data_IF_438579666543
#
_entry.id   IF_438579666543
#
_cell.length_a   1.000
_cell.length_b   1.000
_cell.length_c   1.000
_cell.angle_alpha   90.00
_cell.angle_beta   90.00
_cell.angle_gamma   90.00
#
_symmetry.space_group_name_H-M   'P 1'
#
loop_
_entity.id
_entity.type
_entity.pdbx_description
1 polymer ?
#
# COMPACT_ATOMS: atom_id res chain seq x y z
N UNK A 1 14.01 1.94 -18.13
CA UNK A 1 12.68 0.90 -17.64
C UNK A 1 11.94 1.22 -16.69
N UNK A 2 11.09 2.31 -16.46
CA UNK A 2 10.71 3.03 -15.35
C UNK A 2 8.92 2.01 -15.34
N UNK A 3 8.50 1.65 -14.41
CA UNK A 3 7.41 0.78 -13.88
C UNK A 3 7.02 1.47 -12.75
N UNK A 4 5.61 2.13 -13.45
CA UNK A 4 4.44 3.00 -12.49
C UNK A 4 4.34 2.08 -11.34
N UNK A 5 3.84 1.14 -11.46
CA UNK A 5 3.36 0.16 -10.64
C UNK A 5 4.27 -0.20 -9.21
N UNK A 6 5.45 -0.22 -9.31
CA UNK A 6 6.59 -0.57 -8.67
C UNK A 6 6.81 0.62 -7.64
N UNK A 7 6.67 2.19 -7.94
CA UNK A 7 7.02 3.00 -7.07
C UNK A 7 6.40 3.56 -5.89
N UNK A 8 4.96 3.09 -6.05
CA UNK A 8 3.49 3.27 -5.37
C UNK A 8 3.59 2.45 -4.50
N UNK A 9 4.08 1.60 -4.26
CA UNK A 9 3.76 -0.13 -3.33
C UNK A 9 4.53 0.01 -2.17
N UNK A 10 4.50 -0.29 -1.07
CA UNK A 10 5.54 -0.20 -0.26
C UNK A 10 5.85 -1.76 0.25
N UNK A 11 6.91 -2.36 -0.49
CA UNK A 11 7.56 -3.63 -0.87
C UNK A 11 8.43 -3.60 0.09
N UNK A 12 8.42 -4.19 0.95
CA UNK A 12 10.20 -4.65 1.69
C UNK A 12 10.46 -5.17 1.24
N UNK A 13 11.91 -5.86 0.64
CA UNK A 13 12.98 -7.37 -0.15
C UNK A 13 13.58 -7.30 1.71
N UNK A 14 13.29 -8.73 1.68
CA UNK A 14 13.88 -9.56 2.75
C UNK A 14 15.36 -10.29 2.32
N UNK A 15 16.52 -9.49 2.78
CA UNK A 15 17.68 -10.35 2.24
C UNK A 15 18.21 -11.11 3.49
N UNK A 16 19.09 -12.30 3.25
CA UNK A 16 19.78 -13.31 3.62
C UNK A 16 21.28 -12.71 4.39
N UNK A 17 21.93 -13.39 5.06
CA UNK A 17 23.10 -12.86 5.57
C UNK A 17 24.30 -12.95 4.49
N UNK A 18 24.04 -13.49 3.03
CA UNK A 18 24.80 -13.41 2.12
C UNK A 18 24.51 -12.33 1.31
N UNK A 19 23.44 -11.77 1.40
CA UNK A 19 22.72 -10.62 0.46
C UNK A 19 21.96 -11.37 -0.58
N UNK A 20 21.51 -12.17 -0.84
CA UNK A 20 20.87 -12.82 -1.30
C UNK A 20 19.12 -12.42 -1.23
N UNK A 21 18.52 -12.57 -2.05
CA UNK A 21 16.92 -11.95 -1.89
C UNK A 21 16.15 -13.28 -1.38
N UNK A 22 15.77 -13.22 -0.31
CA UNK A 22 14.82 -14.31 0.30
C UNK A 22 13.49 -14.58 0.09
N UNK A 23 12.82 -13.20 -0.02
CA UNK A 23 11.41 -12.90 -0.17
C UNK A 23 10.98 -11.53 -0.21
N UNK A 24 9.99 -11.03 -0.40
CA UNK A 24 9.13 -10.24 -0.61
C UNK A 24 7.87 -9.77 0.43
N UNK A 25 7.72 -8.76 0.65
CA UNK A 25 6.51 -8.88 1.64
C UNK A 25 5.89 -7.37 1.61
N UNK A 26 4.44 -6.98 1.41
CA UNK A 26 3.38 -6.25 0.96
C UNK A 26 3.02 -5.64 2.42
N UNK A 27 4.21 -4.59 2.67
CA UNK A 27 3.60 -3.12 3.82
C UNK A 27 2.32 -3.01 3.61
N UNK A 28 1.17 -3.43 4.38
CA UNK A 28 -0.09 -3.16 4.48
C UNK A 28 -0.41 -1.77 5.17
N UNK A 29 -0.34 -0.81 4.01
CA UNK A 29 -0.92 0.35 4.27
C UNK A 29 -1.81 0.55 5.63
N UNK A 30 -1.63 1.58 6.32
CA UNK A 30 -2.67 2.22 7.18
C UNK A 30 -4.17 2.59 6.74
N UNK A 31 -5.45 1.64 7.07
CA UNK A 31 -6.35 2.17 6.70
C UNK A 31 -6.59 3.32 6.59
N UNK A 32 -7.05 3.98 5.35
CA UNK A 32 -7.87 5.39 4.99
C UNK A 32 -8.67 5.43 6.24
N UNK A 33 -8.99 6.98 6.65
CA UNK A 33 -9.65 7.43 7.46
C UNK A 33 -11.25 6.69 6.73
N UNK A 34 -12.05 6.63 7.86
CA UNK A 34 -13.18 6.15 7.18
C UNK A 34 -13.96 7.41 6.49
N UNK A 35 -14.25 7.14 5.07
CA UNK A 35 -14.79 7.48 4.51
C UNK A 35 -16.23 8.51 5.14
N UNK A 36 -16.13 9.83 5.42
CA UNK A 36 -17.35 10.07 5.64
C UNK A 36 -18.48 10.42 4.78
N UNK A 37 -19.41 9.17 5.06
CA UNK A 37 -20.50 9.22 4.10
C UNK A 37 -20.96 10.59 4.18
N UNK A 38 -20.84 11.80 3.43
CA UNK A 38 -21.94 12.59 3.36
C UNK A 38 -23.19 11.96 3.19
N UNK A 39 -23.78 12.18 4.07
CA UNK A 39 -25.59 11.87 3.96
C UNK A 39 -25.60 13.06 3.46
N UNK A 40 -26.31 12.99 1.69
CA UNK A 40 -27.04 14.13 1.45
C UNK A 40 -28.92 13.31 1.98
N UNK A 41 -28.99 14.26 3.08
CA UNK A 41 -30.84 14.70 3.53
C UNK A 41 -31.08 15.64 2.21
N UNK A 42 -32.13 14.32 1.35
CA UNK A 42 -32.61 14.57 0.54
C UNK A 42 -33.66 15.46 1.71
N UNK A 43 -33.74 17.33 1.72
CA UNK A 43 -35.03 17.86 2.20
C UNK A 43 -36.16 17.42 1.01
N UNK A 44 -37.54 17.05 1.16
CA UNK A 44 -38.84 17.33 0.88
C UNK A 44 -39.57 18.36 1.30
#
# INVERSE_FOLDING_TARGET
>A
MFDPYSEGIPWEFIYDENGELIGEVYLTLPEPPPRKRKHKRFEE
#
